data_IF_589757687587
#
_entry.id   IF_589757687587
#
_cell.length_a   1.000
_cell.length_b   1.000
_cell.length_c   1.000
_cell.angle_alpha   90.00
_cell.angle_beta   90.00
_cell.angle_gamma   90.00
#
_symmetry.space_group_name_H-M   'P 1'
#
loop_
_entity.id
_entity.type
_entity.pdbx_description
1 polymer ?
#
# COMPACT_ATOMS: atom_id res chain seq x y z
N UNK A 1 -0.04 -23.66 -51.59
CA UNK A 1 0.35 -23.70 -50.30
C UNK A 1 0.17 -24.49 -49.32
N UNK A 2 0.58 -25.21 -48.66
CA UNK A 2 0.63 -26.29 -47.81
C UNK A 2 0.79 -25.66 -45.86
N UNK A 3 -1.05 -26.45 -45.57
CA UNK A 3 -1.38 -26.28 -44.07
C UNK A 3 -0.40 -27.02 -43.08
N UNK A 4 0.38 -27.38 -43.39
CA UNK A 4 1.25 -28.67 -42.72
C UNK A 4 2.24 -27.56 -42.00
N UNK A 5 2.86 -26.44 -43.15
CA UNK A 5 3.65 -25.52 -42.71
C UNK A 5 3.98 -24.43 -41.21
N UNK A 6 2.41 -24.41 -41.08
CA UNK A 6 2.51 -23.44 -39.93
C UNK A 6 2.01 -23.80 -38.41
N UNK A 7 2.32 -24.60 -38.45
CA UNK A 7 2.02 -25.74 -36.83
C UNK A 7 3.24 -25.86 -36.26
N UNK A 8 4.85 -24.95 -36.60
CA UNK A 8 5.89 -25.45 -36.56
C UNK A 8 6.68 -24.04 -35.87
N UNK A 9 6.35 -23.14 -36.00
CA UNK A 9 6.66 -21.79 -35.39
C UNK A 9 5.60 -21.60 -34.05
N UNK A 10 5.11 -22.64 -33.30
CA UNK A 10 4.77 -22.71 -31.84
C UNK A 10 5.93 -23.21 -30.97
N UNK A 11 6.96 -22.94 -31.11
CA UNK A 11 8.08 -23.20 -30.29
C UNK A 11 7.53 -22.32 -29.01
N UNK A 12 6.58 -22.62 -28.14
CA UNK A 12 6.25 -22.47 -26.85
C UNK A 12 7.24 -22.47 -26.09
N UNK A 13 8.30 -21.62 -25.45
CA UNK A 13 8.97 -21.56 -24.56
C UNK A 13 7.79 -21.44 -23.25
N UNK A 14 7.76 -22.81 -22.76
CA UNK A 14 7.36 -23.38 -21.49
C UNK A 14 7.96 -22.53 -20.20
N UNK A 15 7.80 -21.27 -20.58
CA UNK A 15 8.33 -20.16 -19.19
C UNK A 15 7.94 -20.97 -18.13
N UNK A 16 8.82 -21.31 -17.64
CA UNK A 16 8.97 -22.18 -16.02
C UNK A 16 7.82 -21.19 -15.30
N UNK A 17 6.71 -21.75 -14.40
CA UNK A 17 6.18 -20.30 -13.54
C UNK A 17 7.38 -20.41 -12.44
N UNK A 18 7.03 -18.62 -12.06
CA UNK A 18 8.09 -17.90 -11.30
C UNK A 18 7.08 -18.85 -9.72
N UNK A 19 7.92 -18.95 -8.59
CA UNK A 19 8.01 -19.36 -7.60
C UNK A 19 8.47 -18.54 -6.68
N UNK A 20 7.18 -17.76 -6.23
CA UNK A 20 8.04 -17.02 -5.02
C UNK A 20 7.66 -17.29 -3.63
N UNK A 21 8.81 -17.34 -2.77
CA UNK A 21 8.36 -18.08 -1.53
C UNK A 21 7.80 -16.87 -0.45
N UNK A 22 6.65 -16.45 0.33
CA UNK A 22 6.08 -16.15 1.10
C UNK A 22 7.12 -15.84 2.29
N UNK A 23 7.49 -15.12 2.63
CA UNK A 23 8.47 -14.32 4.12
C UNK A 23 7.44 -14.86 5.11
N UNK A 24 7.36 -15.90 5.89
CA UNK A 24 6.45 -15.73 7.26
C UNK A 24 6.89 -14.26 8.31
N UNK A 25 5.88 -13.84 8.46
CA UNK A 25 5.80 -12.95 9.58
C UNK A 25 6.60 -12.62 10.35
N UNK A 26 6.96 -13.73 10.89
CA UNK A 26 8.08 -13.97 11.99
C UNK A 26 9.34 -12.67 11.87
N UNK A 27 10.12 -12.81 10.74
CA UNK A 27 11.04 -12.42 10.20
C UNK A 27 11.01 -10.69 9.47
N UNK A 28 9.51 -10.33 9.51
CA UNK A 28 8.77 -9.27 9.09
C UNK A 28 8.68 -8.16 9.65
N UNK A 29 9.03 -7.94 11.50
CA UNK A 29 8.91 -6.94 12.11
C UNK A 29 9.53 -6.22 11.83
N UNK A 30 9.35 -4.91 12.05
CA UNK A 30 10.47 -3.70 12.33
C UNK A 30 11.10 -4.15 13.45
N UNK A 31 12.39 -3.96 14.01
CA UNK A 31 12.96 -3.73 15.13
C UNK A 31 12.78 -2.41 15.81
N UNK A 32 11.42 -2.69 16.30
CA UNK A 32 10.92 -1.32 16.97
C UNK A 32 11.58 -1.02 18.02
N UNK A 33 12.32 0.01 18.58
CA UNK A 33 12.82 0.15 19.81
C UNK A 33 12.16 0.37 20.60
N UNK A 34 10.82 -0.17 20.67
CA UNK A 34 9.61 -0.39 22.08
C UNK A 34 10.02 -1.79 22.36
N UNK A 35 10.40 -3.01 21.77
CA UNK A 35 10.79 -4.02 21.47
C UNK A 35 11.87 -4.37 22.37
N UNK A 36 13.12 -3.09 22.21
CA UNK A 36 13.68 -3.42 23.16
C UNK A 36 13.92 -2.46 24.71
N UNK A 37 12.99 -2.21 24.81
CA UNK A 37 12.11 -1.13 25.89
C UNK A 37 11.36 -2.14 26.68
N UNK A 38 10.20 -2.67 26.07
CA UNK A 38 9.69 -4.08 26.73
C UNK A 38 9.99 -4.44 27.68
N UNK A 39 10.87 -5.15 27.97
CA UNK A 39 12.05 -5.69 28.49
C UNK A 39 12.03 -4.68 29.95
N UNK A 40 12.99 -3.86 29.59
CA UNK A 40 12.87 -3.00 30.72
C UNK A 40 11.31 -2.09 31.63
N UNK A 41 10.36 -1.92 30.93
CA UNK A 41 8.94 -1.61 31.18
C UNK A 41 8.68 -2.59 32.34
N UNK A 42 8.49 -3.79 31.97
CA UNK A 42 8.39 -4.81 32.73
C UNK A 42 9.48 -5.04 33.63
N UNK A 43 10.21 -5.23 33.62
CA UNK A 43 11.30 -4.96 35.18
C UNK A 43 11.10 -4.39 36.13
N UNK A 44 11.02 -2.64 35.44
CA UNK A 44 10.48 -2.07 36.07
C UNK A 44 8.80 -1.75 36.67
N UNK A 45 8.22 -2.61 36.49
CA UNK A 45 6.97 -2.73 36.54
C UNK A 45 7.38 -3.59 38.02
N UNK A 46 7.88 -5.21 37.75
CA UNK A 46 7.90 -5.89 38.53
C UNK A 46 8.83 -5.00 39.94
N UNK A 47 9.60 -5.13 39.57
CA UNK A 47 10.54 -4.18 40.60
C UNK A 47 9.89 -3.21 41.40
N UNK A 48 9.02 -2.35 40.82
CA UNK A 48 8.12 -1.41 41.53
C UNK A 48 7.15 -2.11 42.41
N UNK A 49 6.40 -3.21 42.01
CA UNK A 49 5.59 -4.25 42.57
C UNK A 49 6.26 -4.98 44.23
N UNK A 50 7.80 -5.35 43.88
CA UNK A 50 8.04 -6.04 44.80
C UNK A 50 8.76 -4.99 45.58
N UNK A 51 9.37 -3.84 45.27
CA UNK A 51 9.40 -3.10 46.26
C UNK A 51 8.51 -2.24 47.18
N UNK A 52 6.90 -2.15 46.77
CA UNK A 52 6.11 -1.90 47.08
C UNK A 52 5.44 -2.99 48.25
N UNK A 53 5.81 -4.57 48.14
CA UNK A 53 5.71 -5.26 48.95
C UNK A 53 6.65 -5.44 50.32
N UNK A 54 7.36 -4.85 50.06
CA UNK A 54 8.73 -5.20 50.94
C UNK A 54 8.35 -3.71 51.67
N UNK A 55 7.65 -2.56 51.25
CA UNK A 55 7.25 -1.41 52.25
C UNK A 55 6.08 -1.48 52.95
N UNK A 56 5.37 -2.16 52.44
CA UNK A 56 4.19 -2.54 52.97
C UNK A 56 3.67 -4.05 53.51
N UNK A 57 4.61 -4.79 53.19
CA UNK A 57 4.81 -5.67 54.01
C UNK A 57 5.08 -6.14 55.80
N UNK A 58 5.72 -4.54 56.13
CA UNK A 58 5.26 -4.58 57.46
C UNK A 58 4.10 -3.86 58.70
N UNK A 59 2.69 -3.65 57.88
CA UNK A 59 1.93 -3.55 58.04
C UNK A 59 0.78 -4.47 58.12
N UNK A 60 0.32 -4.65 59.22
CA UNK A 60 -1.05 -5.97 59.09
C UNK A 60 -2.24 -5.60 58.20
N UNK A 61 -2.71 -5.15 57.30
CA UNK A 61 -3.59 -5.15 56.37
C UNK A 61 -3.43 -6.51 55.28
N UNK A 62 -3.98 -7.80 55.93
CA UNK A 62 -4.76 -8.80 55.01
C UNK A 62 -4.80 -8.34 53.77
N UNK A 63 -5.99 -7.48 53.39
CA UNK A 63 -6.36 -7.16 52.00
C UNK A 63 -5.32 -6.80 51.62
N UNK A 64 -4.64 -6.41 51.57
CA UNK A 64 -3.59 -5.30 50.37
C UNK A 64 -2.75 -6.50 50.39
N UNK A 65 -2.28 -7.37 50.89
CA UNK A 65 -1.68 -8.84 50.23
C UNK A 65 -2.23 -10.09 49.24
N UNK A 66 -3.81 -9.32 49.59
CA UNK A 66 -4.76 -10.47 48.56
C UNK A 66 -4.94 -9.21 47.21
N UNK A 67 -5.06 -8.65 47.19
CA UNK A 67 -4.55 -7.31 46.18
C UNK A 67 -3.31 -7.58 45.41
N UNK A 68 -2.09 -7.77 46.08
CA UNK A 68 -1.07 -7.48 45.34
C UNK A 68 -0.69 -8.52 44.86
N UNK A 69 -1.19 -9.90 45.51
CA UNK A 69 -1.06 -11.62 44.74
C UNK A 69 -1.78 -11.47 43.74
N UNK A 70 -2.95 -11.12 43.79
CA UNK A 70 -3.87 -11.04 42.56
C UNK A 70 -3.42 -10.51 40.80
N UNK A 71 -2.41 -8.98 41.82
CA UNK A 71 -2.13 -7.93 40.14
C UNK A 71 -1.21 -8.95 39.74
N UNK A 72 -0.14 -9.43 40.71
CA UNK A 72 0.79 -10.47 40.02
C UNK A 72 0.76 -11.81 39.64
N UNK A 73 -0.25 -12.20 40.13
CA UNK A 73 -0.81 -13.50 39.07
C UNK A 73 -1.31 -12.90 37.39
N UNK A 74 -1.55 -11.91 37.33
CA UNK A 74 -2.53 -11.09 36.67
C UNK A 74 -1.32 -10.86 35.64
N UNK A 75 -0.74 -10.22 35.69
CA UNK A 75 0.89 -9.99 35.09
C UNK A 75 1.15 -11.02 34.46
N UNK A 76 1.48 -12.07 35.50
CA UNK A 76 1.99 -13.12 34.79
C UNK A 76 1.32 -14.01 33.75
N UNK A 77 0.18 -14.44 34.25
CA UNK A 77 -0.78 -15.09 32.95
C UNK A 77 -0.86 -13.86 31.54
N UNK A 78 -0.59 -12.59 31.69
CA UNK A 78 -0.51 -11.83 30.18
C UNK A 78 0.56 -11.86 29.76
N UNK A 79 1.64 -12.23 30.95
CA UNK A 79 2.71 -12.58 30.06
C UNK A 79 3.35 -14.20 29.75
N UNK A 80 3.00 -14.88 30.36
CA UNK A 80 2.59 -16.26 29.68
C UNK A 80 1.71 -16.22 28.41
N UNK A 81 0.96 -15.97 28.56
CA UNK A 81 -0.23 -15.62 26.68
C UNK A 81 0.61 -14.77 26.02
N UNK A 82 1.21 -13.60 26.00
CA UNK A 82 1.86 -13.20 24.98
C UNK A 82 2.96 -14.00 24.69
N UNK A 83 4.05 -14.62 25.52
CA UNK A 83 4.39 -15.48 25.30
C UNK A 83 4.42 -16.46 24.32
N UNK A 84 3.35 -17.03 24.62
CA UNK A 84 2.74 -18.31 24.12
C UNK A 84 2.23 -17.76 22.44
N UNK A 85 1.67 -16.30 22.35
CA UNK A 85 1.45 -16.40 21.24
C UNK A 85 2.58 -16.12 20.20
N UNK A 86 4.18 -15.37 20.74
CA UNK A 86 5.03 -15.04 20.37
C UNK A 86 6.05 -16.50 20.21
N UNK A 87 5.73 -17.10 21.01
CA UNK A 87 6.63 -18.81 20.76
C UNK A 87 5.68 -19.21 20.01
N UNK A 88 4.57 -19.46 19.45
CA UNK A 88 3.21 -20.42 18.44
C UNK A 88 3.63 -20.14 17.43
N UNK A 89 4.08 -18.39 17.25
CA UNK A 89 4.72 -17.87 15.61
C UNK A 89 5.68 -18.75 15.46
N UNK A 90 6.68 -19.07 16.03
CA UNK A 90 7.82 -19.93 16.07
C UNK A 90 7.86 -21.27 15.31
N UNK A 91 6.96 -21.88 15.95
CA UNK A 91 6.63 -23.10 15.46
C UNK A 91 5.85 -23.49 14.87
N UNK A 92 5.70 -23.23 13.41
CA UNK A 92 5.91 -23.91 12.42
C UNK A 92 5.26 -23.14 11.22
N UNK A 93 6.39 -23.26 10.22
CA UNK A 93 6.47 -22.64 8.81
C UNK A 93 5.17 -23.38 8.31
N UNK A 94 4.79 -22.96 7.61
CA UNK A 94 3.33 -23.34 6.56
C UNK A 94 4.68 -22.88 5.51
N UNK A 95 5.23 -23.18 4.38
CA UNK A 95 5.66 -22.48 3.32
C UNK A 95 4.91 -22.48 2.23
N UNK A 96 3.76 -21.44 2.69
CA UNK A 96 2.74 -20.69 1.45
C UNK A 96 3.49 -19.97 0.51
N UNK A 97 3.32 -20.56 -1.12
CA UNK A 97 4.57 -19.92 -1.52
C UNK A 97 3.32 -19.34 -2.55
N UNK A 98 3.93 -18.28 -3.50
CA UNK A 98 2.58 -17.78 -4.86
C UNK A 98 4.00 -18.39 -5.59
N UNK A 99 2.51 -18.79 -6.11
CA UNK A 99 3.10 -19.33 -8.02
C UNK A 99 2.75 -18.45 -9.15
N UNK A 100 3.62 -17.69 -9.45
CA UNK A 100 3.41 -16.61 -10.79
C UNK A 100 3.23 -16.94 -12.20
N UNK A 101 2.63 -17.12 -13.08
CA UNK A 101 2.79 -17.32 -14.42
C UNK A 101 1.85 -16.47 -15.61
N UNK A 102 1.80 -16.88 -16.88
CA UNK A 102 1.23 -16.21 -18.29
C UNK A 102 -0.81 -15.52 -17.29
N UNK A 103 -1.32 -16.72 -16.91
CA UNK A 103 -2.39 -16.42 -16.67
C UNK A 103 -2.79 -15.94 -15.02
N UNK A 104 -2.22 -15.68 -14.35
CA UNK A 104 -2.59 -15.37 -12.88
C UNK A 104 -1.74 -15.55 -12.13
N UNK A 105 -1.79 -15.32 -10.56
CA UNK A 105 -1.02 -15.63 -9.60
C UNK A 105 -2.21 -16.80 -8.43
N UNK A 106 -1.37 -17.86 -8.31
CA UNK A 106 -1.82 -18.94 -7.29
C UNK A 106 -0.90 -18.97 -5.88
N UNK A 107 -1.87 -19.02 -5.13
CA UNK A 107 -1.57 -18.51 -3.63
C UNK A 107 -1.49 -20.59 -3.67
N UNK A 108 -0.31 -21.32 -3.39
CA UNK A 108 -0.52 -22.92 -2.71
C UNK A 108 0.52 -22.79 -1.24
N UNK A 109 -0.67 -23.29 -0.52
CA UNK A 109 -0.55 -23.52 0.38
C UNK A 109 0.21 -25.08 1.28
N UNK A 110 0.50 -25.27 2.05
CA UNK A 110 1.18 -26.95 2.29
C UNK A 110 -0.08 -27.85 2.26
N UNK A 111 -1.59 -27.45 2.70
CA UNK A 111 -2.79 -28.17 3.10
C UNK A 111 -3.96 -28.17 2.04
N UNK A 112 -3.76 -27.21 1.38
CA UNK A 112 -4.78 -26.66 0.26
C UNK A 112 -4.42 -26.86 -0.85
N UNK A 113 -5.26 -26.44 -1.87
CA UNK A 113 -5.31 -26.78 -3.35
C UNK A 113 -4.67 -25.51 -3.60
N UNK A 114 -3.48 -25.41 -4.59
CA UNK A 114 -3.72 -24.03 -5.71
C UNK A 114 -4.72 -22.92 -5.53
N UNK A 115 -4.78 -21.99 -4.79
CA UNK A 115 -5.97 -21.16 -5.26
C UNK A 115 -5.63 -20.02 -5.81
N UNK A 116 -6.28 -19.42 -7.20
CA UNK A 116 -6.10 -18.40 -7.82
C UNK A 116 -6.45 -17.18 -7.33
N UNK A 117 -5.55 -16.10 -6.45
CA UNK A 117 -5.20 -15.17 -5.95
C UNK A 117 -5.87 -13.89 -6.81
N UNK A 118 -5.38 -13.84 -7.97
CA UNK A 118 -5.64 -12.89 -8.94
C UNK A 118 -4.89 -13.63 -10.01
N UNK A 119 -5.76 -12.72 -11.48
CA UNK A 119 -6.12 -13.41 -12.57
C UNK A 119 -5.80 -12.12 -13.45
N UNK A 120 -4.53 -12.21 -14.59
CA UNK A 120 -3.76 -11.31 -15.64
C UNK A 120 -5.23 -11.28 -16.80
N UNK A 121 -5.76 -11.93 -16.63
CA UNK A 121 -6.79 -12.08 -17.65
C UNK A 121 -8.69 -11.87 -17.54
N UNK A 122 -9.03 -10.80 -18.35
CA UNK A 122 -8.63 -10.47 -19.67
C UNK A 122 -8.09 -9.10 -19.98
N UNK A 123 -7.53 -8.64 -19.02
CA UNK A 123 -6.65 -7.55 -18.77
C UNK A 123 -6.47 -6.80 -17.48
N UNK A 124 -5.47 -6.55 -17.06
CA UNK A 124 -4.65 -6.31 -15.43
C UNK A 124 -3.64 -4.67 -15.40
N UNK A 125 -3.47 -4.13 -14.40
CA UNK A 125 -2.52 -3.15 -14.27
C UNK A 125 -2.35 -3.02 -13.57
N UNK A 126 -0.69 -2.76 -12.76
CA UNK A 126 -0.07 -2.41 -12.02
C UNK A 126 0.70 -1.02 -11.72
N UNK A 127 0.95 -0.98 -10.63
CA UNK A 127 1.24 0.31 -10.13
C UNK A 127 2.24 -0.10 -8.43
N UNK A 128 3.38 0.67 -8.48
CA UNK A 128 4.13 0.04 -7.69
C UNK A 128 4.17 1.52 -5.97
N UNK A 129 4.04 0.89 -5.05
CA UNK A 129 4.20 1.76 -4.08
C UNK A 129 5.55 1.54 -2.56
N UNK A 130 5.64 2.67 -2.28
CA UNK A 130 6.82 2.69 -1.63
C UNK A 130 6.41 3.60 -0.12
N UNK A 131 7.33 2.86 0.88
CA UNK A 131 7.09 3.71 2.07
C UNK A 131 7.66 4.98 2.08
N UNK A 132 7.52 5.97 3.03
CA UNK A 132 8.43 7.15 2.55
C UNK A 132 9.72 7.21 2.45
N UNK A 133 10.59 6.44 3.91
CA UNK A 133 11.41 6.14 4.32
C UNK A 133 12.13 4.59 3.05
N UNK A 134 11.78 4.57 2.26
CA UNK A 134 11.81 3.56 0.78
C UNK A 134 12.37 2.47 1.22
N UNK A 135 11.67 1.68 2.81
CA UNK A 135 12.42 0.89 3.60
C UNK A 135 11.18 -0.21 2.57
N UNK A 136 10.05 -0.32 2.11
CA UNK A 136 9.34 -1.11 1.45
C UNK A 136 8.85 -0.94 0.07
N UNK A 137 9.02 -1.96 -0.98
CA UNK A 137 8.13 -1.85 -1.97
C UNK A 137 7.21 -2.85 -2.18
N UNK A 138 6.17 -2.33 -2.62
CA UNK A 138 4.71 -3.38 -2.82
C UNK A 138 4.43 -3.11 -4.44
N UNK A 139 3.77 -4.00 -5.43
CA UNK A 139 3.34 -3.86 -6.46
C UNK A 139 2.06 -4.25 -6.12
N UNK A 140 0.86 -3.55 -6.56
CA UNK A 140 -0.59 -3.44 -6.79
C UNK A 140 -1.12 -3.73 -7.74
N UNK A 141 -1.60 -5.24 -7.93
CA UNK A 141 -1.74 -5.51 -9.25
C UNK A 141 -3.67 -5.30 -9.41
N UNK A 142 -4.06 -4.22 -10.15
CA UNK A 142 -5.29 -4.79 -10.47
C UNK A 142 -6.03 -5.34 -11.79
N UNK A 143 -7.19 -5.52 -11.77
CA UNK A 143 -8.00 -5.70 -12.99
C UNK A 143 -9.45 -5.59 -12.40
N UNK A 144 -10.39 -5.39 -13.48
CA UNK A 144 -11.69 -5.17 -12.92
C UNK A 144 -12.83 -5.77 -11.96
N UNK A 145 -11.87 -7.02 -11.15
CA UNK A 145 -12.86 -8.02 -10.58
C UNK A 145 -12.03 -7.54 -8.97
N UNK A 146 -10.56 -7.90 -8.87
CA UNK A 146 -10.03 -7.50 -7.65
C UNK A 146 -8.81 -6.81 -7.71
N UNK A 147 -7.82 -6.41 -6.71
CA UNK A 147 -6.48 -5.85 -6.54
C UNK A 147 -5.96 -6.75 -5.51
N UNK A 148 -4.96 -6.69 -5.58
CA UNK A 148 -4.13 -7.52 -4.70
C UNK A 148 -2.30 -7.31 -4.70
N UNK A 149 -2.71 -6.57 -3.19
CA UNK A 149 -0.75 -5.93 -3.15
C UNK A 149 0.18 -7.30 -2.60
N UNK A 150 1.57 -7.33 -3.17
CA UNK A 150 2.70 -8.21 -3.08
C UNK A 150 3.71 -7.42 -2.72
N UNK A 151 4.12 -7.45 -1.60
CA UNK A 151 5.38 -6.75 -1.35
C UNK A 151 6.74 -6.91 -0.88
N UNK A 152 7.86 -6.27 -0.48
CA UNK A 152 9.36 -6.66 -0.24
C UNK A 152 9.96 -5.54 0.87
N UNK A 153 10.50 -6.09 1.76
CA UNK A 153 11.43 -5.11 2.59
C UNK A 153 12.44 -4.92 1.93
N UNK A 154 12.87 -3.54 1.82
CA UNK A 154 14.07 -3.03 1.04
C UNK A 154 14.89 -3.05 1.48
N UNK A 155 16.36 -3.57 2.09
CA UNK A 155 17.53 -3.20 2.49
C UNK A 155 18.51 -2.07 2.01
N UNK A 156 18.98 -1.07 2.41
CA UNK A 156 20.17 -0.26 2.72
C UNK A 156 20.74 -0.82 0.87
N UNK A 157 21.52 -1.33 1.27
CA UNK A 157 22.16 -2.37 -0.27
C UNK A 157 21.07 -2.28 -1.33
N UNK A 158 20.14 -2.49 -1.32
CA UNK A 158 19.35 -2.92 -2.32
C UNK A 158 18.37 -1.53 -2.94
N UNK A 159 18.22 -0.10 -1.98
CA UNK A 159 17.88 0.66 -2.45
C UNK A 159 18.45 1.63 -3.65
N UNK A 160 19.89 1.28 -3.95
CA UNK A 160 20.71 2.02 -4.97
C UNK A 160 20.23 1.64 -6.19
N UNK A 161 20.56 -0.56 -5.89
CA UNK A 161 20.05 -0.98 -7.09
C UNK A 161 18.69 -0.89 -7.84
N UNK A 162 17.77 -0.50 -6.76
CA UNK A 162 16.56 -0.49 -6.98
C UNK A 162 15.73 1.09 -7.23
N UNK A 163 16.79 1.82 -7.69
CA UNK A 163 16.71 3.49 -7.68
C UNK A 163 15.26 3.31 -9.19
N UNK A 164 15.64 3.03 -9.78
CA UNK A 164 14.88 3.07 -10.73
C UNK A 164 13.13 2.94 -10.79
N UNK A 165 13.12 1.29 -9.73
CA UNK A 165 12.04 0.96 -9.50
C UNK A 165 11.16 2.13 -8.41
N UNK A 166 12.15 2.86 -7.82
CA UNK A 166 11.45 3.67 -6.56
C UNK A 166 11.10 5.04 -7.02
N UNK A 167 12.13 5.37 -7.88
CA UNK A 167 11.09 6.56 -8.43
C UNK A 167 9.83 6.63 -9.33
N UNK A 168 9.78 5.29 -9.54
CA UNK A 168 8.22 5.18 -10.53
C UNK A 168 7.33 4.48 -9.23
N UNK A 169 7.83 4.73 -7.75
CA UNK A 169 6.59 3.83 -6.54
C UNK A 169 6.32 5.64 -5.96
N UNK A 170 5.13 5.40 -5.62
CA UNK A 170 3.61 6.17 -5.17
C UNK A 170 3.84 6.12 -4.12
N UNK A 171 4.44 7.16 -3.29
CA UNK A 171 4.49 7.12 -1.85
C UNK A 171 3.74 6.73 -0.75
N UNK A 172 2.79 5.76 -0.21
CA UNK A 172 1.84 5.96 1.13
C UNK A 172 2.44 4.96 2.05
N UNK A 173 1.19 5.65 3.47
CA UNK A 173 1.74 4.61 4.53
C UNK A 173 1.91 3.72 4.55
N UNK A 174 2.86 3.52 5.87
CA UNK A 174 3.35 2.04 5.81
C UNK A 174 2.07 0.91 6.31
N UNK A 175 0.82 2.02 7.36
CA UNK A 175 0.04 0.93 7.67
C UNK A 175 -0.74 0.59 6.36
N UNK A 176 -1.54 1.29 5.61
CA UNK A 176 -2.26 1.22 4.57
C UNK A 176 -1.65 0.02 3.52
N UNK A 177 -0.15 0.20 3.13
CA UNK A 177 0.74 -0.89 2.80
C UNK A 177 0.45 -2.35 3.38
N UNK A 178 0.60 -2.43 5.05
CA UNK A 178 0.35 -2.94 5.71
C UNK A 178 -0.86 -4.00 5.76
N UNK A 179 -1.95 -3.30 5.41
CA UNK A 179 -3.75 -3.73 5.04
C UNK A 179 -3.37 -4.23 4.22
N UNK A 180 -2.96 -3.52 2.94
CA UNK A 180 -3.42 -4.09 1.34
C UNK A 180 -2.74 -5.44 1.14
N UNK A 181 -1.56 -5.64 1.95
CA UNK A 181 -0.76 -7.10 1.62
C UNK A 181 -1.30 -7.92 2.58
N UNK A 182 -2.73 -7.59 3.33
CA UNK A 182 -3.21 -8.59 4.36
C UNK A 182 -4.18 -9.33 3.17
N UNK A 183 -4.29 -10.74 3.09
CA UNK A 183 -5.36 -11.23 2.12
C UNK A 183 -6.64 -11.18 3.16
N UNK A 184 -7.37 -11.87 2.49
CA UNK A 184 -8.72 -11.63 3.12
C UNK A 184 -8.84 -13.04 3.86
N UNK A 185 -7.86 -14.06 3.61
CA UNK A 185 -8.47 -15.36 4.15
C UNK A 185 -7.13 -16.02 4.22
N UNK A 186 -5.82 -15.30 4.13
CA UNK A 186 -4.35 -16.06 3.73
C UNK A 186 -3.55 -15.21 4.08
N UNK A 187 -2.28 -15.66 3.97
CA UNK A 187 -0.87 -15.17 4.68
C UNK A 187 -0.59 -13.37 4.49
N UNK A 188 -0.15 -12.90 5.19
CA UNK A 188 0.49 -11.65 4.50
C UNK A 188 1.41 -11.70 3.45
N UNK A 189 1.26 -11.67 2.11
CA UNK A 189 1.47 -11.23 0.65
C UNK A 189 3.12 -10.36 1.00
N UNK A 190 4.08 -11.04 1.57
CA UNK A 190 5.46 -10.84 1.79
C UNK A 190 6.46 -11.63 1.08
N UNK A 191 6.94 -10.91 0.26
CA UNK A 191 7.99 -11.89 -0.89
C UNK A 191 9.65 -11.57 -0.37
N UNK A 192 10.56 -12.07 -0.79
CA UNK A 192 11.92 -11.32 -0.33
C UNK A 192 11.94 -10.47 -2.13
N UNK A 193 13.11 -9.35 -1.92
CA UNK A 193 12.94 -8.31 -2.93
C UNK A 193 13.29 -8.71 -4.40
N UNK A 194 13.82 -10.52 -4.11
CA UNK A 194 14.36 -10.89 -5.66
C UNK A 194 13.21 -11.54 -6.46
N UNK A 195 12.45 -12.06 -5.34
CA UNK A 195 11.14 -12.55 -6.01
C UNK A 195 10.18 -11.45 -6.38
N UNK A 196 10.04 -10.59 -5.89
CA UNK A 196 9.38 -9.17 -6.00
C UNK A 196 9.42 -8.66 -7.30
N UNK A 197 10.95 -8.47 -7.91
CA UNK A 197 11.53 -8.07 -9.14
C UNK A 197 11.34 -8.97 -10.26
N UNK A 198 11.45 -10.23 -9.79
CA UNK A 198 11.19 -11.51 -10.83
C UNK A 198 9.51 -11.48 -11.30
N UNK A 199 8.37 -11.31 -10.21
CA UNK A 199 7.15 -10.74 -10.40
C UNK A 199 6.91 -9.41 -11.67
N UNK A 200 7.60 -8.14 -10.80
CA UNK A 200 7.55 -7.56 -11.90
C UNK A 200 7.96 -7.36 -13.14
N UNK A 201 9.20 -8.38 -13.61
CA UNK A 201 10.08 -8.64 -14.76
C UNK A 201 8.75 -9.45 -16.04
N UNK A 202 8.34 -10.63 -14.78
CA UNK A 202 7.04 -11.49 -15.40
C UNK A 202 5.94 -10.56 -15.76
N UNK A 203 5.26 -9.35 -14.94
CA UNK A 203 4.07 -8.43 -15.07
C UNK A 203 4.41 -7.64 -16.55
N UNK A 204 5.59 -7.36 -16.80
CA UNK A 204 5.72 -6.50 -17.57
C UNK A 204 6.17 -7.34 -18.81
N UNK A 205 6.63 -8.34 -19.19
CA UNK A 205 6.74 -9.23 -19.77
C UNK A 205 5.14 -10.08 -20.75
N UNK A 206 4.10 -9.87 -19.56
CA UNK A 206 3.03 -10.36 -20.10
C UNK A 206 2.22 -9.02 -21.15
N UNK A 207 2.50 -8.07 -19.99
CA UNK A 207 1.85 -6.78 -20.78
C UNK A 207 2.72 -5.56 -20.15
N UNK A 208 3.52 -5.04 -21.49
CA UNK A 208 4.48 -3.75 -21.10
C UNK A 208 3.61 -2.71 -20.76
N UNK A 209 2.23 -3.27 -21.41
CA UNK A 209 1.33 -1.16 -21.23
C UNK A 209 0.48 -1.24 -20.41
N UNK A 210 0.85 -2.93 -19.08
CA UNK A 210 0.34 -2.51 -17.83
C UNK A 210 0.85 -1.91 -16.86
N UNK A 211 2.15 -1.12 -16.79
CA UNK A 211 2.88 -0.28 -15.54
C UNK A 211 1.97 0.99 -15.81
N UNK A 212 1.44 1.03 -14.47
CA UNK A 212 0.87 2.28 -14.21
C UNK A 212 -0.51 2.65 -14.36
N UNK A 213 -0.83 1.31 -15.18
CA UNK A 213 -2.70 1.11 -15.73
C UNK A 213 -3.00 0.58 -14.00
N UNK A 214 -4.62 1.28 -13.67
CA UNK A 214 -4.94 1.02 -12.49
C UNK A 214 -6.58 0.76 -12.91
N UNK A 215 -6.88 -0.58 -12.07
CA UNK A 215 -8.35 -1.09 -12.81
C UNK A 215 -9.15 -1.05 -11.21
N UNK A 216 -10.04 -0.32 -10.92
CA UNK A 216 -10.42 -0.38 -9.71
C UNK A 216 -12.11 -0.35 -9.98
N UNK A 217 -13.04 -0.78 -8.98
CA UNK A 217 -14.21 -0.59 -9.07
C UNK A 217 -15.10 0.30 -8.17
N UNK A 218 -16.14 1.12 -8.25
CA UNK A 218 -16.61 2.09 -6.95
C UNK A 218 -17.36 1.13 -6.49
N UNK A 219 -18.13 2.16 -5.48
CA UNK A 219 -19.18 1.53 -4.22
C UNK A 219 -19.99 1.08 -4.94
N UNK A 220 -20.20 1.05 -5.98
CA UNK A 220 -21.49 1.10 -6.95
C UNK A 220 -21.13 -0.17 -7.98
N UNK A 221 -19.97 -0.97 -8.28
CA UNK A 221 -19.78 -1.99 -8.64
C UNK A 221 -19.49 -1.56 -10.34
N UNK A 222 -18.96 -0.02 -10.43
CA UNK A 222 -18.65 0.52 -11.60
C UNK A 222 -17.56 0.54 -11.67
N UNK A 223 -16.44 0.57 -13.01
CA UNK A 223 -15.65 0.55 -13.39
C UNK A 223 -14.95 1.99 -13.10
N UNK A 224 -13.24 2.21 -12.39
CA UNK A 224 -12.68 3.40 -12.25
C UNK A 224 -11.49 2.55 -13.21
N UNK A 225 -11.17 3.23 -14.40
CA UNK A 225 -9.91 2.84 -15.09
C UNK A 225 -8.64 3.80 -15.41
N UNK A 226 -7.82 3.77 -15.19
CA UNK A 226 -6.60 4.64 -15.85
C UNK A 226 -6.43 3.94 -16.57
N UNK A 227 -6.24 4.67 -17.87
CA UNK A 227 -4.82 3.58 -19.32
C UNK A 227 -4.43 4.95 -19.31
N UNK A 228 -3.24 4.67 -19.50
CA UNK A 228 -1.84 6.00 -20.18
C UNK A 228 -2.53 7.35 -20.79
N UNK A 229 -3.73 7.77 -21.40
CA UNK A 229 -4.19 8.43 -21.97
C UNK A 229 -5.33 8.71 -21.84
N UNK A 230 -6.03 8.31 -20.54
CA UNK A 230 -7.48 8.45 -20.37
C UNK A 230 -7.78 7.92 -18.77
N UNK A 231 -8.49 8.39 -18.02
CA UNK A 231 -9.63 8.56 -16.82
C UNK A 231 -11.01 7.86 -16.65
N UNK A 232 -10.86 6.45 -17.18
CA UNK A 232 -12.80 6.18 -17.60
C UNK A 232 -13.21 6.08 -16.18
N UNK A 233 -14.47 6.94 -15.97
CA UNK A 233 -15.01 6.51 -14.59
C UNK A 233 -16.67 6.10 -15.34
N UNK A 234 -17.68 5.98 -14.22
CA UNK A 234 -18.95 5.51 -14.62
C UNK A 234 -19.39 7.07 -15.04
N UNK A 235 -19.02 7.91 -15.16
CA UNK A 235 -19.94 9.31 -14.59
C UNK A 235 -19.32 9.77 -16.36
N UNK A 236 -17.87 9.97 -16.40
CA UNK A 236 -17.45 10.66 -17.71
C UNK A 236 -15.88 10.00 -18.16
N UNK A 237 -15.63 9.70 -19.70
CA UNK A 237 -14.17 9.79 -19.59
C UNK A 237 -13.58 11.38 -19.52
N UNK A 238 -12.43 10.99 -19.04
CA UNK A 238 -11.41 12.34 -19.18
C UNK A 238 -10.05 11.63 -19.82
N UNK A 239 -10.26 12.77 -20.71
CA UNK A 239 -8.71 12.50 -21.67
C UNK A 239 -7.60 13.02 -21.02
N UNK A 240 -6.18 12.80 -20.86
CA UNK A 240 -5.10 13.07 -20.38
C UNK A 240 -4.64 13.68 -21.66
N UNK A 241 -4.83 13.50 -22.55
CA UNK A 241 -3.98 13.73 -23.64
C UNK A 241 -4.58 15.18 -23.92
N UNK A 242 -5.77 15.52 -23.47
CA UNK A 242 -6.53 17.04 -23.54
C UNK A 242 -6.75 17.43 -22.23
N UNK A 243 -6.29 19.36 -22.40
CA UNK A 243 -6.38 20.21 -21.49
C UNK A 243 -7.19 19.92 -20.11
N UNK A 244 -6.94 19.74 -18.85
CA UNK A 244 -8.12 19.56 -18.00
C UNK A 244 -7.76 20.49 -16.68
N UNK A 245 -8.55 20.78 -15.47
CA UNK A 245 -8.25 21.43 -14.47
C UNK A 245 -8.64 20.35 -14.07
N UNK A 246 -7.16 20.57 -12.29
CA UNK A 246 -7.90 19.35 -11.29
C UNK A 246 -7.03 19.92 -10.15
N UNK A 247 -7.78 19.45 -8.89
CA UNK A 247 -6.98 20.16 -7.37
C UNK A 247 -7.46 19.49 -6.42
N UNK A 248 -6.74 18.91 -5.29
CA UNK A 248 -6.83 18.00 -4.19
C UNK A 248 -7.80 18.69 -3.46
N UNK A 249 -8.67 17.89 -2.75
CA UNK A 249 -9.75 18.47 -1.71
C UNK A 249 -9.68 17.68 -0.67
N UNK A 250 -10.27 17.96 0.46
CA UNK A 250 -10.25 17.02 1.74
C UNK A 250 -11.34 17.95 2.53
N UNK A 251 -12.33 17.33 2.70
CA UNK A 251 -13.54 17.22 3.59
C UNK A 251 -14.30 16.34 4.09
N UNK A 252 -14.98 16.95 5.43
CA UNK A 252 -15.69 16.32 6.40
C UNK A 252 -17.10 15.86 6.21
N UNK A 253 -17.79 14.59 6.22
CA UNK A 253 -19.06 14.36 6.20
C UNK A 253 -19.61 13.71 7.34
N UNK A 254 -20.58 14.66 8.09
CA UNK A 254 -21.25 14.18 9.25
C UNK A 254 -21.05 15.06 10.35
N UNK A 255 -21.65 15.09 11.66
CA UNK A 255 -21.67 16.22 12.44
C UNK A 255 -20.84 15.95 14.00
N UNK A 256 -20.41 16.98 14.53
CA UNK A 256 -19.63 16.71 15.85
C UNK A 256 -18.03 15.81 15.47
N UNK A 257 -18.01 14.93 16.79
CA UNK A 257 -17.17 13.99 16.78
C UNK A 257 -17.06 13.31 16.20
N UNK A 258 -18.08 12.45 15.39
CA UNK A 258 -18.14 11.26 14.71
C UNK A 258 -17.94 11.37 13.11
N UNK A 259 -17.65 12.63 12.67
CA UNK A 259 -17.37 13.28 11.35
C UNK A 259 -16.37 11.93 10.66
N UNK A 260 -16.77 12.02 9.33
CA UNK A 260 -15.61 11.30 8.80
C UNK A 260 -14.97 12.26 7.60
N UNK A 261 -13.57 12.01 7.76
CA UNK A 261 -12.55 12.83 6.50
C UNK A 261 -12.50 12.20 5.36
N UNK A 262 -12.48 12.55 4.39
CA UNK A 262 -12.29 12.51 3.09
C UNK A 262 -11.54 12.84 2.57
N UNK A 263 -10.70 12.58 1.32
CA UNK A 263 -9.72 13.31 0.64
C UNK A 263 -10.52 13.06 -0.78
N UNK A 264 -10.27 13.88 -1.48
CA UNK A 264 -10.67 14.13 -2.89
C UNK A 264 -10.28 14.64 -4.06
N UNK A 265 -10.31 13.98 -5.30
CA UNK A 265 -9.46 14.85 -6.28
C UNK A 265 -10.38 15.27 -7.26
N UNK A 266 -10.98 16.79 -7.52
CA UNK A 266 -11.68 17.21 -8.61
C UNK A 266 -11.11 17.35 -9.71
N UNK A 267 -12.14 17.20 -11.06
CA UNK A 267 -11.06 17.24 -12.24
C UNK A 267 -12.51 17.84 -13.16
N UNK A 268 -12.05 18.31 -13.70
CA UNK A 268 -12.96 18.88 -15.04
C UNK A 268 -12.29 19.01 -16.69
N UNK A 269 -12.74 18.56 -17.41
CA UNK A 269 -12.37 19.34 -18.68
C UNK A 269 -13.48 19.11 -19.37
N UNK A 270 -13.86 20.41 -20.15
CA UNK A 270 -14.85 20.78 -20.73
C UNK A 270 -16.51 20.56 -19.93
N UNK A 271 -17.39 20.26 -20.61
CA UNK A 271 -18.37 20.12 -19.33
C UNK A 271 -18.48 19.27 -18.33
N UNK A 272 -17.32 18.19 -18.40
CA UNK A 272 -17.16 17.04 -17.69
C UNK A 272 -16.59 17.38 -16.56
N UNK A 273 -17.47 16.97 -15.65
CA UNK A 273 -16.95 17.70 -13.86
C UNK A 273 -17.24 16.41 -13.09
N UNK A 274 -16.40 15.54 -12.11
CA UNK A 274 -16.26 14.99 -11.07
C UNK A 274 -15.48 14.86 -10.06
N UNK A 275 -15.90 14.10 -8.93
CA UNK A 275 -14.59 14.58 -7.76
C UNK A 275 -14.33 13.07 -7.44
N UNK A 276 -13.46 12.07 -7.70
CA UNK A 276 -12.47 10.94 -7.03
C UNK A 276 -12.50 11.08 -5.71
N UNK A 277 -13.32 10.25 -4.47
CA UNK A 277 -13.13 10.50 -3.21
C UNK A 277 -12.88 8.93 -2.72
N UNK A 278 -11.97 9.09 -1.55
CA UNK A 278 -11.60 8.21 -0.71
C UNK A 278 -11.91 8.71 1.00
N UNK A 279 -11.62 7.37 1.26
CA UNK A 279 -11.47 7.73 2.86
C UNK A 279 -10.56 8.23 3.16
N UNK A 280 -10.18 9.19 4.53
CA UNK A 280 -8.45 9.35 4.70
C UNK A 280 -8.42 8.50 6.31
N UNK A 281 -7.67 8.00 5.55
CA UNK A 281 -6.75 6.51 6.93
C UNK A 281 -5.18 6.81 6.62
N UNK A 282 -4.44 6.88 7.39
CA UNK A 282 -3.64 7.40 7.62
C UNK A 282 -3.03 8.63 7.18
N UNK A 283 -1.84 9.39 7.38
CA UNK A 283 -1.69 10.47 6.84
C UNK A 283 0.09 10.52 6.52
N UNK A 284 -0.27 10.30 4.58
CA UNK A 284 0.85 10.16 3.91
C UNK A 284 2.07 11.32 3.81
N UNK A 285 1.35 12.60 4.16
CA UNK A 285 2.21 13.89 4.39
C UNK A 285 2.80 13.67 5.83
N UNK A 286 2.46 13.34 6.82
CA UNK A 286 3.14 12.68 8.29
C UNK A 286 4.06 12.00 7.84
N UNK A 287 4.03 10.52 7.36
CA UNK A 287 5.02 10.02 6.83
C UNK A 287 6.14 10.65 6.35
N UNK A 288 5.72 11.61 5.00
CA UNK A 288 6.86 12.01 4.46
C UNK A 288 7.68 13.47 5.12
N UNK A 289 6.92 13.79 5.94
CA UNK A 289 7.17 14.87 6.92
C UNK A 289 8.32 14.58 7.81
N UNK A 290 8.16 13.41 8.43
CA UNK A 290 8.82 12.68 9.59
C UNK A 290 10.02 12.62 8.43
N UNK A 291 10.22 12.07 7.44
CA UNK A 291 11.72 11.64 6.59
C UNK A 291 12.25 12.67 6.42
N UNK A 292 11.44 14.06 5.51
CA UNK A 292 12.46 15.37 5.80
C UNK A 292 12.96 15.75 6.61
N UNK A 293 12.05 15.74 7.95
CA UNK A 293 12.68 16.25 9.11
C UNK A 293 14.15 15.73 9.43
N UNK A 294 13.70 14.35 8.85
CA UNK A 294 15.14 13.11 9.69
C UNK A 294 16.19 13.27 8.93
N UNK A 295 16.00 13.92 7.51
CA UNK A 295 17.20 13.70 6.39
C UNK A 295 17.30 15.33 6.75
N UNK A 296 17.12 16.01 6.75
CA UNK A 296 17.54 17.99 6.85
C UNK A 296 16.90 18.25 5.34
N UNK A 297 16.28 17.86 4.90
CA UNK A 297 15.83 17.77 3.47
C UNK A 297 15.11 16.68 2.81
N UNK A 298 14.44 16.83 1.42
CA UNK A 298 13.88 15.91 0.62
C UNK A 298 14.67 15.06 0.63
N UNK A 299 14.79 13.74 0.49
CA UNK A 299 15.72 12.62 0.17
C UNK A 299 15.74 12.28 -1.75
N UNK A 300 14.21 12.36 -2.20
CA UNK A 300 14.68 12.43 -3.29
C UNK A 300 13.08 13.74 -3.93
N UNK A 301 13.30 13.30 -5.58
CA UNK A 301 12.62 14.45 -6.04
C UNK A 301 10.97 13.99 -6.43
N UNK A 302 10.80 12.89 -6.41
CA UNK A 302 9.62 11.88 -6.20
C UNK A 302 8.76 12.27 -5.21
N UNK A 303 9.26 12.13 -4.02
CA UNK A 303 8.69 12.06 -2.55
C UNK A 303 8.46 13.75 -2.18
N UNK A 304 8.99 14.57 -2.72
CA UNK A 304 8.68 16.31 -2.94
C UNK A 304 7.40 16.26 -3.99
N UNK A 305 7.38 15.90 -5.12
CA UNK A 305 6.29 15.59 -5.84
C UNK A 305 4.93 14.70 -5.13
N UNK A 306 5.11 13.65 -4.75
CA UNK A 306 4.36 12.96 -3.44
C UNK A 306 3.37 13.67 -2.39
N UNK A 307 4.45 14.95 -1.59
CA UNK A 307 4.28 15.64 -1.15
C UNK A 307 2.42 16.51 -1.34
N UNK A 308 3.50 17.47 -2.54
CA UNK A 308 2.83 18.10 -2.99
C UNK A 308 1.15 17.13 -3.45
N UNK A 309 0.97 16.60 -3.92
CA UNK A 309 -0.09 16.02 -4.64
C UNK A 309 -0.92 15.05 -3.39
N UNK A 310 -0.35 14.35 -2.30
CA UNK A 310 -0.89 14.77 -1.47
C UNK A 310 -1.99 15.87 -0.53
N UNK A 311 -1.64 16.59 -0.69
CA UNK A 311 -1.88 18.37 -0.39
C UNK A 311 -3.71 18.05 -0.97
N UNK A 312 -4.34 18.36 -0.20
CA UNK A 312 -6.19 18.71 -0.50
C UNK A 312 -6.45 19.99 0.21
N UNK A 313 -6.92 21.16 -0.47
CA UNK A 313 -7.81 22.27 0.12
C UNK A 313 -8.49 21.87 0.90
N UNK A 314 -9.35 22.18 2.23
CA UNK A 314 -10.20 22.11 3.15
C UNK A 314 -11.75 22.42 1.91
N UNK A 315 -12.45 21.82 1.75
CA UNK A 315 -13.69 22.65 1.17
C UNK A 315 -14.62 21.93 1.47
N UNK A 316 -16.20 22.65 1.14
CA UNK A 316 -17.25 21.69 1.28
C UNK A 316 -17.57 20.28 0.39
N UNK A 317 -18.30 19.49 0.96
CA UNK A 317 -18.78 18.05 0.49
C UNK A 317 -19.24 18.36 -0.43
N UNK A 318 -18.23 17.61 -1.98
CA UNK A 318 -18.72 17.66 -3.36
C UNK A 318 -20.01 17.21 -3.37
N UNK A 319 -21.57 17.99 -4.41
CA UNK A 319 -22.14 16.63 -4.63
C UNK A 319 -22.48 15.43 -4.52
N UNK A 320 -23.08 14.23 -4.23
CA UNK A 320 -23.22 12.98 -3.86
C UNK A 320 -23.19 12.36 -5.94
N UNK A 321 -24.06 13.22 -6.54
CA UNK A 321 -24.12 13.04 -8.34
C UNK A 321 -22.60 12.97 -8.90
N UNK A 322 -21.91 13.44 -8.25
CA UNK A 322 -19.99 13.94 -9.03
C UNK A 322 -19.42 13.04 -8.02
N UNK A 323 -19.63 12.38 -7.30
CA UNK A 323 -18.46 11.76 -6.44
C UNK A 323 -18.62 9.84 -7.16
N UNK A 324 -17.40 9.60 -7.33
CA UNK A 324 -16.61 8.40 -7.83
C UNK A 324 -15.85 8.05 -6.50
N UNK A 325 -16.10 6.83 -5.83
CA UNK A 325 -15.48 6.36 -4.73
C UNK A 325 -14.09 5.58 -5.73
N UNK A 326 -13.29 5.84 -5.08
CA UNK A 326 -11.63 5.28 -5.31
C UNK A 326 -10.91 4.86 -4.02
N UNK A 327 -10.20 3.33 -4.02
CA UNK A 327 -9.40 3.11 -2.92
C UNK A 327 -8.39 3.72 -2.76
N UNK A 328 -8.61 3.95 -1.45
CA UNK A 328 -7.25 5.30 -0.90
C UNK A 328 -6.17 5.18 -1.21
N UNK A 329 -5.60 3.99 -1.72
CA UNK A 329 -4.23 3.16 -2.27
C UNK A 329 -3.98 4.00 -3.44
N UNK A 330 -5.32 4.39 -3.98
CA UNK A 330 -4.68 4.47 -5.77
C UNK A 330 -5.33 6.00 -5.86
N UNK A 331 -5.77 6.72 -4.65
CA UNK A 331 -6.29 8.47 -5.09
C UNK A 331 -4.52 9.21 -5.87
N UNK A 332 -3.44 8.70 -4.88
CA UNK A 332 -2.09 9.35 -5.04
C UNK A 332 -1.62 9.09 -6.69
N UNK A 333 -1.86 7.79 -6.80
CA UNK A 333 -1.39 7.33 -8.14
C UNK A 333 -2.36 7.98 -9.49
N UNK A 334 -3.67 7.76 -8.81
CA UNK A 334 -4.88 8.50 -10.06
C UNK A 334 -4.39 10.61 -10.15
N UNK A 335 -3.81 10.71 -8.67
CA UNK A 335 -3.16 12.49 -9.18
C UNK A 335 -1.91 13.08 -9.53
N UNK A 336 -1.36 11.52 -9.44
CA UNK A 336 0.41 11.32 -10.67
C UNK A 336 0.23 11.49 -11.81
N UNK A 337 -1.06 10.72 -12.30
CA UNK A 337 -1.15 10.28 -13.40
C UNK A 337 -2.14 11.54 -14.18
N UNK A 338 -2.98 12.43 -13.61
CA UNK A 338 -3.56 13.63 -13.85
C UNK A 338 -2.89 14.98 -13.78
N UNK A 339 -2.07 14.73 -13.13
CA UNK A 339 -0.78 15.72 -12.48
C UNK A 339 0.45 15.97 -14.02
N UNK A 340 0.99 15.03 -14.31
CA UNK A 340 1.85 14.62 -15.65
C UNK A 340 0.96 15.02 -17.13
N UNK A 341 -0.04 14.62 -16.81
CA UNK A 341 -1.33 15.35 -18.24
C UNK A 341 -0.96 16.80 -18.14
N UNK A 342 -1.23 17.07 -16.74
CA UNK A 342 -1.29 18.79 -16.85
C UNK A 342 0.27 19.38 -17.30
N UNK A 343 1.13 18.98 -16.45
CA UNK A 343 2.27 19.27 -16.89
C UNK A 343 2.84 19.35 -17.95
N UNK A 344 2.74 18.11 -19.18
CA UNK A 344 3.19 17.73 -20.61
C UNK A 344 2.80 18.68 -21.42
N UNK A 345 1.37 20.11 -21.21
CA UNK A 345 0.66 20.58 -21.78
C UNK A 345 1.04 22.05 -21.89
N UNK A 346 1.56 22.22 -20.14
CA UNK A 346 2.17 23.64 -20.01
C UNK A 346 3.39 24.07 -20.74
N UNK A 347 4.18 23.13 -20.88
CA UNK A 347 5.77 23.25 -21.81
C UNK A 347 5.49 22.94 -23.54
N UNK A 348 4.22 22.61 -23.77
CA UNK A 348 4.12 22.53 -25.11
C UNK A 348 3.23 24.16 -25.53
N UNK A 349 2.60 24.54 -25.11
CA UNK A 349 2.54 25.85 -25.18
C UNK A 349 3.59 26.59 -25.36
N UNK A 350 4.17 26.90 -26.95
CA UNK A 350 5.09 27.66 -27.00
C UNK A 350 4.76 29.52 -25.98
N UNK A 351 6.01 29.73 -25.80
CA UNK A 351 5.54 31.04 -24.61
C UNK A 351 5.39 31.97 -25.69
N UNK A 352 4.37 32.36 -25.75
CA UNK A 352 3.78 33.81 -26.36
C UNK A 352 4.95 34.48 -25.63
N UNK A 353 5.92 34.91 -26.82
CA UNK A 353 7.07 35.81 -26.36
C UNK A 353 6.68 37.36 -26.55
N UNK A 354 6.41 37.28 -25.43
CA UNK A 354 5.54 38.95 -25.66
C UNK A 354 6.44 39.73 -25.49
N UNK A 355 5.44 40.09 -27.01
CA UNK A 355 5.69 41.57 -27.69
C UNK A 355 5.45 42.36 -26.56
N UNK A 356 6.31 42.86 -26.00
CA UNK A 356 6.45 43.83 -25.07
C UNK A 356 7.61 45.21 -24.92
N UNK A 357 7.68 46.40 -26.31
CA UNK A 357 8.06 47.20 -25.89
C UNK A 357 9.45 47.59 -27.03
#
# INVERSE_FOLDING_TARGET
MNPKTLAMAQGGLHQEPVRLALVTAAKAGPVSPARRRLPWMLVSGLALTLTLMVTFGLVSHPGLLVAATGAGVFTLISWLRQAAIVRSDSAGVSPAHLTADRSGLLLVTKDAQAERVFSLLPKFGFSLFATADRSRLVVALTNGASSLCVGADVGPADRKRLSWLMSHAVTACREDLAMAMQSTRGPVMLVDTTSLLRLIDLMTQVDATSFGRVMLTDNLGREVVLERDRLLTSRCTIRLDQPLEWRGLVFREGSGAMGVEYQGTWVRQGKSEMVLVSLMAGDVRQSIHEIETRTGGWPDAMLRQDAVLANGSPAAPPPVEQRVAVDRLFMLPLRRAIDAAHVEKRDSIPGDASLGG
#
